data_IF_522265485023
#
_entry.id   IF_522265485023
#
_cell.length_a   1.000
_cell.length_b   1.000
_cell.length_c   1.000
_cell.angle_alpha   90.00
_cell.angle_beta   90.00
_cell.angle_gamma   90.00
#
_symmetry.space_group_name_H-M   'P 1'
#
loop_
_entity.id
_entity.type
_entity.pdbx_description
1 polymer ?
#
# COMPACT_ATOMS: atom_id res chain seq x y z
N UNK A 1 -47.36 -5.39 19.48
CA UNK A 1 -46.52 -4.55 18.49
C UNK A 1 -45.47 -4.07 19.32
N UNK A 2 -44.56 -4.86 19.96
CA UNK A 2 -43.06 -4.35 20.99
C UNK A 2 -41.97 -3.92 19.94
N UNK A 3 -41.87 -2.81 20.12
CA UNK A 3 -41.00 -1.79 19.08
C UNK A 3 -39.61 -2.15 19.97
N UNK A 4 -39.03 -2.97 19.02
CA UNK A 4 -37.23 -2.74 20.62
C UNK A 4 -36.70 -1.83 19.33
N UNK A 5 -35.62 -0.58 20.64
CA UNK A 5 -35.52 0.34 20.13
C UNK A 5 -33.60 -0.15 20.38
N UNK A 6 -33.05 -0.18 19.68
CA UNK A 6 -31.44 -0.78 19.64
C UNK A 6 -30.51 0.61 20.37
N UNK A 7 -29.99 0.69 21.25
CA UNK A 7 -29.47 2.10 21.51
C UNK A 7 -27.80 1.42 20.71
N UNK A 8 -27.27 2.58 20.31
CA UNK A 8 -25.69 2.78 19.95
C UNK A 8 -25.45 3.87 21.01
N UNK A 9 -24.43 3.53 21.32
CA UNK A 9 -23.17 4.46 22.52
C UNK A 9 -23.52 6.22 22.69
N UNK A 10 -23.33 6.52 23.68
CA UNK A 10 -23.32 7.89 24.17
C UNK A 10 -22.14 7.87 24.30
N UNK A 11 -21.70 9.17 23.93
CA UNK A 11 -20.43 10.26 24.63
C UNK A 11 -20.75 11.14 25.06
N UNK A 12 -20.24 11.46 26.57
CA UNK A 12 -20.37 12.19 27.29
C UNK A 12 -19.00 12.75 27.47
N UNK A 13 -19.01 14.04 26.96
CA UNK A 13 -17.82 15.06 26.97
C UNK A 13 -18.18 16.08 28.18
N UNK A 14 -17.50 16.99 29.35
CA UNK A 14 -17.40 17.43 30.15
C UNK A 14 -18.07 18.86 29.95
N UNK A 15 -19.20 19.40 29.04
CA UNK A 15 -19.65 20.74 29.40
C UNK A 15 -21.36 20.12 28.84
N UNK A 16 -22.22 21.08 30.06
CA UNK A 16 -23.78 21.31 30.21
C UNK A 16 -24.55 21.35 29.16
N UNK A 17 -24.24 20.98 27.96
CA UNK A 17 -25.16 20.73 26.40
C UNK A 17 -25.10 19.04 26.03
N UNK A 18 -25.85 18.48 25.82
CA UNK A 18 -25.89 17.05 25.44
C UNK A 18 -26.70 17.43 23.98
N UNK A 19 -26.05 16.87 22.89
CA UNK A 19 -26.82 17.72 21.27
C UNK A 19 -26.82 15.84 20.65
N UNK A 20 -27.69 15.91 20.61
CA UNK A 20 -28.26 14.29 19.90
C UNK A 20 -27.87 14.59 18.26
N UNK A 21 -27.43 14.20 17.88
CA UNK A 21 -27.33 14.46 15.90
C UNK A 21 -28.10 13.07 15.72
N UNK A 22 -29.30 13.46 15.04
CA UNK A 22 -30.36 12.59 14.52
C UNK A 22 -30.17 13.19 12.76
N UNK A 23 -30.26 12.86 11.54
CA UNK A 23 -30.63 13.36 10.20
C UNK A 23 -32.37 12.77 10.09
N UNK A 24 -32.80 14.12 10.20
CA UNK A 24 -34.49 13.85 9.57
C UNK A 24 -35.18 13.30 10.22
N UNK A 25 -36.19 14.02 11.25
CA UNK A 25 -37.55 13.52 11.17
C UNK A 25 -38.22 15.00 11.65
N UNK A 26 -39.79 15.38 11.68
CA UNK A 26 -39.89 16.61 12.32
C UNK A 26 -40.66 16.57 13.53
N UNK A 27 -40.58 17.61 13.87
CA UNK A 27 -40.98 18.40 15.81
C UNK A 27 -42.10 17.61 16.42
N UNK A 28 -41.46 16.55 17.16
CA UNK A 28 -42.37 16.15 18.72
C UNK A 28 -42.22 17.31 19.67
N UNK A 29 -43.44 18.10 20.29
CA UNK A 29 -43.49 18.93 21.36
C UNK A 29 -43.60 18.12 22.19
N UNK A 30 -42.89 17.78 23.45
CA UNK A 30 -43.30 16.90 24.94
C UNK A 30 -43.96 18.21 25.64
N UNK A 31 -45.03 17.52 25.63
CA UNK A 31 -46.70 18.35 26.35
C UNK A 31 -46.37 18.63 28.33
N UNK A 32 -45.23 19.44 29.23
CA UNK A 32 -45.51 19.14 30.42
C UNK A 32 -46.67 18.23 31.23
N UNK A 33 -46.43 17.87 31.89
CA UNK A 33 -47.42 17.05 32.43
C UNK A 33 -47.15 18.08 34.04
N UNK A 34 -48.28 19.04 34.04
CA UNK A 34 -48.84 19.36 35.18
C UNK A 34 -50.21 18.79 35.90
N UNK A 35 -50.15 17.96 36.75
CA UNK A 35 -51.11 17.17 37.68
C UNK A 35 -51.37 17.66 39.20
N UNK A 36 -52.41 17.86 39.63
CA UNK A 36 -52.56 18.61 40.79
C UNK A 36 -53.17 17.37 41.28
N UNK A 37 -52.67 16.83 41.91
CA UNK A 37 -53.37 15.62 43.33
C UNK A 37 -53.97 16.08 44.21
N UNK A 38 -55.38 16.16 44.23
CA UNK A 38 -56.28 16.30 45.45
C UNK A 38 -55.54 15.67 47.12
N UNK A 39 -55.60 17.19 47.98
CA UNK A 39 -55.14 16.59 49.30
C UNK A 39 -55.86 15.80 49.97
N UNK A 40 -56.79 15.12 49.29
CA UNK A 40 -57.26 13.78 50.52
C UNK A 40 -56.54 12.28 50.14
N UNK A 41 -55.52 12.02 49.21
CA UNK A 41 -54.34 10.99 49.11
C UNK A 41 -53.57 11.62 49.78
N UNK A 42 -52.96 12.11 50.70
CA UNK A 42 -51.94 12.42 51.28
C UNK A 42 -51.76 12.15 52.74
N UNK A 43 -53.85 11.86 53.05
CA UNK A 43 -53.45 11.84 54.73
C UNK A 43 -54.09 10.05 54.58
N UNK A 44 -53.94 9.28 53.96
CA UNK A 44 -54.17 8.22 53.99
C UNK A 44 -52.71 7.25 53.59
N UNK A 45 -51.82 7.74 53.29
CA UNK A 45 -50.56 7.22 53.37
C UNK A 45 -49.70 7.88 54.81
N UNK A 46 -50.16 8.50 55.50
CA UNK A 46 -49.83 8.53 56.89
C UNK A 46 -50.13 8.00 57.82
N UNK A 47 -51.20 7.29 57.61
CA UNK A 47 -51.84 5.90 58.44
C UNK A 47 -51.33 5.11 57.82
N UNK A 48 -50.46 4.19 57.31
CA UNK A 48 -50.19 3.42 57.20
C UNK A 48 -48.69 3.27 57.45
N UNK A 49 -48.09 4.01 57.67
CA UNK A 49 -46.52 4.75 58.39
C UNK A 49 -46.58 4.46 59.54
N UNK A 50 -47.60 4.42 60.60
CA UNK A 50 -47.50 4.28 61.58
C UNK A 50 -47.66 2.36 62.96
N UNK A 51 -48.58 2.09 61.72
CA UNK A 51 -48.54 0.79 62.02
C UNK A 51 -47.68 -0.60 61.68
N UNK A 52 -46.64 0.30 60.95
CA UNK A 52 -45.59 -0.78 60.53
C UNK A 52 -44.20 -0.73 61.90
N UNK A 53 -44.35 -0.08 62.66
CA UNK A 53 -43.05 0.38 63.61
C UNK A 53 -43.16 -1.13 64.61
N UNK A 54 -43.49 -1.91 64.92
CA UNK A 54 -43.66 -2.96 65.91
C UNK A 54 -43.57 -4.28 65.18
N UNK A 55 -42.47 -4.67 64.25
CA UNK A 55 -42.15 -5.93 64.04
C UNK A 55 -40.68 -6.07 64.65
N UNK A 56 -40.34 -6.34 65.62
CA UNK A 56 -39.28 -6.23 65.79
C UNK A 56 -38.30 -7.73 65.13
N UNK A 57 -37.56 -7.50 63.65
CA UNK A 57 -37.18 -8.61 63.00
C UNK A 57 -35.68 -8.70 64.14
N UNK A 58 -36.19 -9.69 64.60
CA UNK A 58 -34.76 -10.37 64.99
C UNK A 58 -34.14 -10.82 63.82
N UNK A 59 -32.84 -10.13 64.12
CA UNK A 59 -31.64 -10.39 63.05
C UNK A 59 -31.27 -11.27 63.17
N UNK A 60 -31.47 -12.59 62.82
CA UNK A 60 -30.73 -13.38 62.53
C UNK A 60 -29.34 -13.31 61.63
N UNK A 61 -28.11 -13.65 62.19
CA UNK A 61 -26.71 -13.62 62.17
C UNK A 61 -26.78 -14.22 61.11
N UNK A 62 -27.42 -14.01 59.69
CA UNK A 62 -26.97 -15.15 58.17
C UNK A 62 -25.76 -14.73 58.48
N UNK A 63 -25.36 -16.08 58.38
CA UNK A 63 -23.64 -16.52 58.30
C UNK A 63 -23.42 -16.20 56.54
N UNK A 64 -23.06 -14.72 56.22
CA UNK A 64 -22.81 -14.08 54.71
C UNK A 64 -21.97 -15.27 53.96
N UNK A 65 -22.30 -15.83 53.43
CA UNK A 65 -21.77 -17.10 52.39
C UNK A 65 -20.95 -16.28 50.88
N UNK A 66 -19.43 -16.50 50.63
CA UNK A 66 -19.39 -16.25 49.85
C UNK A 66 -19.54 -16.23 48.58
N UNK A 67 -19.74 -15.00 48.08
CA UNK A 67 -20.20 -15.33 46.55
C UNK A 67 -19.19 -14.97 45.40
N UNK A 68 -19.24 -14.84 43.98
CA UNK A 68 -18.38 -14.14 42.90
C UNK A 68 -19.03 -13.21 42.85
N UNK A 69 -18.72 -11.84 42.69
CA UNK A 69 -18.28 -10.73 41.95
C UNK A 69 -19.13 -11.23 40.60
N UNK A 70 -18.25 -10.21 39.45
CA UNK A 70 -18.00 -10.37 38.58
C UNK A 70 -17.16 -11.59 37.59
N UNK A 71 -17.58 -11.66 36.69
CA UNK A 71 -16.77 -12.87 35.95
C UNK A 71 -15.94 -12.89 35.25
N UNK A 72 -14.98 -13.53 35.64
CA UNK A 72 -13.35 -13.47 35.34
C UNK A 72 -13.31 -13.54 34.16
N UNK A 73 -12.87 -12.68 33.64
CA UNK A 73 -12.48 -12.31 31.77
C UNK A 73 -11.49 -12.91 31.44
N UNK A 74 -11.66 -13.83 29.79
CA UNK A 74 -10.85 -13.94 29.11
C UNK A 74 -9.70 -12.92 28.44
N UNK A 75 -8.30 -14.01 28.71
CA UNK A 75 -6.89 -12.95 28.68
C UNK A 75 -6.69 -13.42 26.87
N UNK A 76 -6.11 -12.44 26.31
CA UNK A 76 -5.41 -12.59 24.78
C UNK A 76 -4.45 -11.81 25.01
N UNK A 77 -3.12 -12.74 25.32
CA UNK A 77 -1.74 -11.85 25.69
C UNK A 77 -0.85 -12.71 24.79
N UNK A 78 0.25 -11.56 23.87
CA UNK A 78 1.61 -12.29 23.28
C UNK A 78 2.39 -13.09 23.97
N UNK A 79 3.21 -13.48 23.53
CA UNK A 79 4.14 -14.43 24.09
C UNK A 79 5.15 -13.22 24.71
N UNK A 80 5.45 -13.80 26.25
CA UNK A 80 6.98 -12.99 27.01
C UNK A 80 6.00 -11.77 27.83
N UNK A 81 4.74 -11.90 27.33
CA UNK A 81 3.98 -10.43 28.05
C UNK A 81 3.75 -11.19 29.17
N UNK A 82 3.04 -10.33 30.25
CA UNK A 82 2.58 -10.84 31.20
C UNK A 82 1.27 -11.26 31.65
N UNK A 83 0.28 -11.68 31.74
CA UNK A 83 -1.06 -11.83 32.04
C UNK A 83 -1.31 -12.04 33.67
N UNK A 84 -2.45 -11.17 34.04
CA UNK A 84 -3.07 -11.12 35.03
C UNK A 84 -4.62 -11.43 35.36
N UNK A 85 -5.54 -12.59 35.41
CA UNK A 85 -6.46 -12.85 36.16
C UNK A 85 -6.96 -12.08 37.41
N UNK A 86 -7.78 -11.09 37.49
CA UNK A 86 -8.91 -11.11 38.64
C UNK A 86 -10.46 -11.91 39.02
N UNK A 87 -10.14 -12.37 40.33
CA UNK A 87 -11.22 -12.38 40.46
C UNK A 87 -12.14 -12.05 42.39
N UNK A 88 -12.53 -11.50 41.86
CA UNK A 88 -13.36 -10.69 42.52
C UNK A 88 -14.30 -11.85 43.71
N UNK A 89 -14.15 -11.76 44.91
CA UNK A 89 -15.63 -12.96 45.97
C UNK A 89 -15.55 -11.41 46.85
N UNK A 90 -17.09 -12.09 47.07
CA UNK A 90 -17.55 -10.46 48.29
C UNK A 90 -18.06 -11.59 49.37
N UNK A 91 -17.86 -10.98 50.50
CA UNK A 91 -17.75 -11.89 51.75
C UNK A 91 -17.07 -13.24 52.08
N UNK A 92 -16.29 -12.85 51.53
CA UNK A 92 -14.99 -13.92 51.92
C UNK A 92 -15.06 -14.65 53.26
N UNK A 93 -15.33 -13.71 54.27
CA UNK A 93 -14.81 -14.61 56.01
C UNK A 93 -13.38 -15.41 55.91
N UNK A 94 -13.92 -16.16 56.33
CA UNK A 94 -12.75 -17.59 56.83
C UNK A 94 -12.51 -18.61 55.98
N UNK A 95 -13.24 -18.25 54.63
CA UNK A 95 -12.82 -18.76 53.41
C UNK A 95 -11.64 -18.93 52.41
N UNK A 96 -11.05 -19.80 51.91
CA UNK A 96 -9.74 -19.51 50.73
C UNK A 96 -10.32 -19.51 49.33
N UNK A 97 -9.48 -18.41 49.03
CA UNK A 97 -9.50 -18.28 47.57
C UNK A 97 -8.35 -19.61 46.80
N UNK A 98 -8.21 -20.41 45.97
CA UNK A 98 -7.57 -20.66 45.37
C UNK A 98 -7.79 -21.11 43.83
N UNK A 99 -6.05 -20.74 43.47
CA UNK A 99 -6.28 -20.92 41.85
C UNK A 99 -5.72 -22.28 41.32
N UNK A 100 -5.97 -22.36 40.09
CA UNK A 100 -6.26 -23.91 39.83
C UNK A 100 -5.86 -23.79 38.06
N UNK A 101 -4.69 -24.60 37.03
CA UNK A 101 -5.02 -24.24 35.93
C UNK A 101 -5.94 -26.16 35.44
N UNK A 102 -6.98 -25.53 35.12
CA UNK A 102 -8.54 -26.36 35.24
C UNK A 102 -7.58 -28.07 33.83
N UNK A 103 -7.07 -27.99 32.95
CA UNK A 103 -6.61 -28.49 32.22
C UNK A 103 -5.67 -29.83 32.17
N UNK A 104 -5.25 -29.20 33.44
CA UNK A 104 -3.75 -30.03 34.14
C UNK A 104 -4.41 -30.12 35.38
N UNK A 105 -5.74 -29.47 36.24
CA UNK A 105 -5.58 -29.84 37.59
C UNK A 105 -4.16 -29.39 38.49
N UNK A 106 -3.46 -28.72 38.11
CA UNK A 106 -2.50 -28.25 38.77
C UNK A 106 -2.79 -26.82 39.60
N UNK A 107 -2.89 -26.88 41.20
CA UNK A 107 -3.01 -26.18 41.98
C UNK A 107 -1.58 -24.99 41.84
N UNK A 108 -2.21 -23.30 40.82
CA UNK A 108 -1.37 -22.72 41.21
C UNK A 108 -1.03 -21.87 42.55
N UNK A 109 -2.18 -21.61 42.91
CA UNK A 109 -1.69 -20.81 44.47
C UNK A 109 -3.23 -21.00 45.58
N UNK A 110 -2.45 -20.99 46.68
CA UNK A 110 -4.55 -21.15 47.77
C UNK A 110 -3.91 -19.66 48.61
N UNK A 111 -5.06 -19.01 48.68
CA UNK A 111 -5.06 -17.35 49.02
C UNK A 111 -3.58 -16.71 48.89
N UNK A 112 -2.49 -16.97 49.73
CA UNK A 112 -1.41 -15.62 49.22
C UNK A 112 -0.29 -16.64 48.75
N UNK A 113 -0.58 -18.00 49.60
CA UNK A 113 0.80 -19.47 49.43
C UNK A 113 0.16 -19.79 47.85
N UNK A 114 1.54 -19.41 46.77
CA UNK A 114 2.02 -19.95 45.50
C UNK A 114 2.33 -21.44 45.92
N UNK A 115 1.62 -22.33 45.30
CA UNK A 115 1.36 -24.07 45.56
C UNK A 115 2.88 -24.39 43.66
N UNK A 116 2.62 -24.17 43.31
CA UNK A 116 3.35 -24.54 41.65
C UNK A 116 5.26 -24.18 41.79
N UNK A 117 5.24 -25.14 41.19
CA UNK A 117 7.03 -24.69 41.48
C UNK A 117 7.64 -23.52 39.69
N UNK A 118 6.37 -23.19 39.31
CA UNK A 118 6.34 -22.33 38.11
C UNK A 118 6.69 -21.17 38.87
N UNK A 119 8.27 -20.36 38.34
CA UNK A 119 8.64 -19.13 39.06
C UNK A 119 7.56 -18.18 38.45
N UNK A 120 7.40 -18.31 37.74
CA UNK A 120 6.52 -17.10 36.48
C UNK A 120 5.12 -16.59 37.05
N UNK A 121 4.88 -17.11 38.15
CA UNK A 121 3.29 -17.52 38.40
C UNK A 121 3.40 -16.65 40.10
N UNK A 122 2.71 -15.69 40.20
CA UNK A 122 2.60 -14.92 41.15
C UNK A 122 1.04 -14.78 41.84
N UNK A 123 0.56 -14.35 42.98
CA UNK A 123 -0.26 -14.08 43.23
C UNK A 123 -0.51 -12.46 44.38
N UNK A 124 -1.34 -11.67 44.50
CA UNK A 124 -1.61 -10.40 44.90
C UNK A 124 -3.10 -10.65 45.41
N UNK A 125 -3.40 -9.70 46.56
CA UNK A 125 -5.08 -9.04 46.18
C UNK A 125 -5.09 -7.73 47.00
N UNK A 126 -5.55 -6.74 46.04
CA UNK A 126 -6.08 -5.63 46.75
C UNK A 126 -6.40 -4.86 48.00
N UNK A 127 -7.14 -5.83 47.83
CA UNK A 127 -8.53 -5.44 49.06
C UNK A 127 -8.67 -7.43 49.64
N UNK A 128 -9.59 -7.61 50.70
CA UNK A 128 -10.06 -8.78 51.56
C UNK A 128 -11.37 -9.52 50.29
N UNK A 129 -11.64 -8.81 49.30
CA UNK A 129 -12.47 -9.24 48.05
C UNK A 129 -11.85 -9.25 46.61
N UNK A 130 -10.91 -8.20 46.08
CA UNK A 130 -10.01 -8.83 44.85
C UNK A 130 -8.68 -9.91 45.25
N UNK A 131 -8.77 -10.43 44.20
CA UNK A 131 -7.32 -11.66 43.92
C UNK A 131 -7.31 -11.61 43.17
N UNK A 132 -5.65 -11.76 42.71
CA UNK A 132 -5.45 -11.83 41.67
C UNK A 132 -4.46 -13.02 40.97
N UNK A 133 -3.96 -13.56 39.92
CA UNK A 133 -3.34 -14.17 39.74
C UNK A 133 -2.38 -13.60 38.73
N UNK A 134 -0.93 -13.89 38.60
CA UNK A 134 0.00 -13.23 38.03
C UNK A 134 0.84 -14.09 37.37
N UNK A 135 0.58 -14.03 35.95
CA UNK A 135 1.97 -15.18 34.78
C UNK A 135 2.92 -14.12 34.67
N UNK A 136 3.90 -13.67 34.83
CA UNK A 136 5.06 -12.94 34.00
C UNK A 136 5.49 -13.61 33.10
N UNK A 137 5.55 -13.49 31.57
CA UNK A 137 6.36 -13.54 30.75
C UNK A 137 5.82 -15.23 29.82
N UNK A 138 4.41 -15.03 29.44
CA UNK A 138 3.49 -16.17 29.13
C UNK A 138 4.33 -16.99 28.07
N UNK A 139 3.88 -18.05 28.27
CA UNK A 139 4.49 -18.63 27.07
C UNK A 139 3.76 -19.84 26.79
N UNK A 140 4.02 -20.51 25.46
CA UNK A 140 3.02 -21.28 24.69
C UNK A 140 1.89 -22.13 25.86
N UNK A 141 2.86 -23.04 26.95
CA UNK A 141 2.31 -23.88 27.45
C UNK A 141 1.76 -23.04 28.79
N UNK A 142 1.74 -22.21 28.95
CA UNK A 142 0.72 -21.38 29.71
C UNK A 142 -0.75 -21.26 29.65
N UNK A 143 -1.40 -21.12 28.17
CA UNK A 143 -2.79 -21.46 27.21
C UNK A 143 -3.47 -22.30 28.03
N UNK A 144 -4.37 -22.00 28.09
CA UNK A 144 -5.59 -22.88 28.66
C UNK A 144 -6.72 -21.99 30.02
N UNK A 145 -7.10 -22.95 30.60
CA UNK A 145 -8.45 -22.53 31.78
C UNK A 145 -7.72 -22.56 32.85
N UNK A 146 -8.02 -21.11 33.73
CA UNK A 146 -7.80 -20.87 35.04
C UNK A 146 -9.21 -20.58 35.48
N UNK A 147 -9.20 -21.25 36.95
CA UNK A 147 -10.17 -21.85 37.68
C UNK A 147 -9.60 -20.94 39.04
N UNK A 148 -10.50 -19.77 39.58
CA UNK A 148 -10.65 -19.12 40.85
C UNK A 148 -12.14 -19.77 41.81
N UNK A 149 -11.43 -20.77 42.88
CA UNK A 149 -12.20 -21.83 43.53
C UNK A 149 -12.46 -21.07 44.83
N UNK A 150 -13.61 -21.20 45.73
CA UNK A 150 -13.47 -21.21 46.86
C UNK A 150 -13.64 -22.09 47.77
N UNK A 151 -13.51 -22.57 49.08
CA UNK A 151 -13.68 -23.91 49.20
C UNK A 151 -14.49 -23.84 50.35
N UNK A 152 -15.99 -23.59 49.66
CA UNK A 152 -17.40 -23.44 50.42
C UNK A 152 -17.85 -25.40 50.30
N UNK A 153 -18.77 -25.48 50.62
CA UNK A 153 -19.21 -26.77 50.53
C UNK A 153 -21.03 -26.15 50.31
N UNK A 154 -21.17 -26.65 48.90
CA UNK A 154 -20.69 -26.96 47.85
C UNK A 154 -19.31 -26.25 47.69
N UNK A 155 -18.64 -26.78 46.94
CA UNK A 155 -17.39 -25.73 46.34
C UNK A 155 -17.83 -24.82 45.06
N UNK A 156 -17.54 -23.62 45.28
CA UNK A 156 -17.63 -22.49 44.27
C UNK A 156 -16.60 -22.24 43.38
N UNK A 157 -16.90 -22.17 42.19
CA UNK A 157 -15.43 -21.86 40.95
C UNK A 157 -16.03 -21.14 40.07
N UNK A 158 -15.29 -20.11 39.59
CA UNK A 158 -15.68 -19.61 38.28
C UNK A 158 -14.01 -19.36 37.17
N UNK A 159 -14.36 -19.32 35.91
CA UNK A 159 -13.05 -19.79 35.30
C UNK A 159 -13.38 -18.81 34.16
N UNK A 160 -11.76 -18.66 33.70
CA UNK A 160 -11.38 -17.58 32.41
C UNK A 160 -10.53 -18.05 32.28
N UNK A 161 -9.84 -17.92 30.32
CA UNK A 161 -9.33 -18.64 29.57
C UNK A 161 -8.20 -17.59 29.00
N UNK A 162 -6.64 -17.86 29.14
CA UNK A 162 -5.72 -17.56 28.86
C UNK A 162 -5.09 -17.78 27.33
N UNK A 163 -6.19 -17.14 26.46
CA UNK A 163 -5.06 -17.62 24.63
C UNK A 163 -3.82 -16.61 24.98
N UNK A 164 -2.78 -17.50 23.98
CA UNK A 164 -1.70 -17.26 23.93
C UNK A 164 -1.13 -16.52 22.68
N UNK A 165 -1.34 -15.72 22.01
CA UNK A 165 -1.23 -15.31 20.68
C UNK A 165 0.39 -14.70 20.53
N UNK A 166 0.69 -15.48 19.53
CA UNK A 166 2.63 -15.58 18.57
C UNK A 166 2.31 -14.62 17.39
N UNK A 167 3.24 -13.55 17.41
CA UNK A 167 3.49 -12.75 16.32
C UNK A 167 4.22 -13.46 15.18
N UNK A 168 3.81 -12.66 14.04
CA UNK A 168 4.53 -13.82 12.59
C UNK A 168 5.78 -13.91 12.80
N UNK A 169 6.64 -14.76 12.08
CA UNK A 169 7.91 -15.20 11.99
C UNK A 169 8.13 -16.08 10.70
N UNK A 170 9.21 -15.62 9.62
CA UNK A 170 9.28 -16.25 8.63
C UNK A 170 10.10 -17.68 9.08
N UNK A 171 10.10 -18.38 7.93
CA UNK A 171 10.81 -19.84 8.25
C UNK A 171 11.40 -19.54 7.43
N UNK A 172 12.84 -19.56 7.37
CA UNK A 172 13.81 -19.22 6.49
C UNK A 172 13.65 -20.50 5.55
N UNK A 173 13.66 -22.03 5.63
CA UNK A 173 14.02 -22.63 4.67
C UNK A 173 13.36 -22.81 3.69
N UNK A 174 11.81 -22.32 4.32
CA UNK A 174 10.43 -22.44 3.22
C UNK A 174 10.41 -20.92 2.33
N UNK A 175 11.58 -19.86 3.21
CA UNK A 175 11.32 -18.41 2.42
C UNK A 175 12.22 -18.05 1.35
N UNK A 176 12.32 -18.34 -0.10
CA UNK A 176 12.94 -17.44 -0.74
C UNK A 176 13.91 -16.59 -0.60
N UNK A 177 15.15 -16.73 -1.16
CA UNK A 177 15.78 -15.46 -1.38
C UNK A 177 15.56 -14.60 -2.55
N UNK A 178 17.10 -13.76 -2.74
CA UNK A 178 16.74 -13.25 -4.34
C UNK A 178 17.25 -13.99 -5.70
N UNK A 179 16.20 -13.96 -6.62
CA UNK A 179 15.95 -15.06 -7.63
C UNK A 179 16.19 -13.99 -9.09
N UNK A 180 17.17 -14.90 -9.72
CA UNK A 180 17.48 -14.93 -11.46
C UNK A 180 16.41 -15.58 -12.23
N UNK A 181 16.10 -15.26 -13.21
CA UNK A 181 15.30 -15.17 -14.52
C UNK A 181 15.26 -14.57 -15.89
N UNK A 182 15.74 -15.58 -16.75
CA UNK A 182 15.77 -15.18 -17.99
C UNK A 182 14.37 -14.50 -18.50
N UNK A 183 14.36 -13.18 -19.29
CA UNK A 183 12.99 -12.83 -19.42
C UNK A 183 12.14 -13.85 -20.73
N UNK A 184 10.94 -13.69 -20.65
CA UNK A 184 10.29 -14.78 -21.19
C UNK A 184 9.92 -16.13 -20.47
N UNK A 185 10.18 -15.96 -18.62
CA UNK A 185 10.84 -17.26 -18.11
C UNK A 185 9.52 -17.43 -16.94
N UNK A 186 9.96 -18.16 -15.87
CA UNK A 186 8.89 -18.05 -14.95
C UNK A 186 9.46 -17.87 -13.48
N UNK A 187 9.13 -17.07 -13.27
CA UNK A 187 9.53 -16.60 -11.60
C UNK A 187 8.49 -17.26 -10.58
N UNK A 188 8.88 -18.28 -9.70
CA UNK A 188 8.38 -18.66 -8.35
C UNK A 188 9.39 -18.51 -7.66
N UNK A 189 8.70 -17.53 -6.37
CA UNK A 189 9.10 -17.19 -4.83
C UNK A 189 8.04 -17.77 -4.11
N UNK A 190 8.64 -18.39 -2.61
CA UNK A 190 7.96 -18.65 -1.91
C UNK A 190 8.08 -17.76 -0.60
N UNK A 191 7.16 -17.50 0.18
CA UNK A 191 7.02 -16.86 1.35
C UNK A 191 6.47 -17.38 2.53
N UNK A 192 6.83 -18.23 3.66
CA UNK A 192 6.12 -18.94 4.51
C UNK A 192 6.60 -18.43 6.10
N UNK A 193 5.47 -17.88 6.67
CA UNK A 193 5.15 -17.82 8.03
C UNK A 193 4.71 -18.45 9.00
N UNK A 194 5.42 -18.67 10.46
CA UNK A 194 4.54 -19.27 11.76
C UNK A 194 4.03 -18.23 12.27
N UNK A 195 3.01 -18.54 12.99
CA UNK A 195 2.52 -17.59 14.44
C UNK A 195 0.86 -18.20 14.56
N UNK A 196 0.67 -17.63 15.75
CA UNK A 196 -0.63 -18.36 16.07
C UNK A 196 -1.34 -16.16 16.31
N UNK A 197 -2.85 -15.95 15.62
CA UNK A 197 -3.23 -17.79 14.60
C UNK A 197 -1.93 -17.34 13.37
N UNK A 198 -2.25 -18.34 12.68
CA UNK A 198 -1.87 -18.61 11.18
C UNK A 198 -1.79 -17.44 10.58
N UNK A 199 -0.42 -16.58 10.01
CA UNK A 199 -0.23 -15.32 9.56
C UNK A 199 -1.09 -15.65 7.72
N UNK A 200 -1.26 -14.61 7.72
CA UNK A 200 -1.50 -14.34 6.18
C UNK A 200 -0.66 -13.55 4.97
N UNK A 201 -0.40 -14.19 4.15
CA UNK A 201 0.93 -13.65 3.87
C UNK A 201 0.36 -12.77 2.42
N UNK A 202 0.67 -12.12 2.23
CA UNK A 202 0.49 -11.21 1.08
C UNK A 202 1.82 -10.00 0.40
N UNK A 203 1.66 -10.31 -0.85
CA UNK A 203 2.84 -9.54 -1.83
C UNK A 203 2.66 -8.42 -2.40
N UNK A 204 3.74 -7.21 -2.02
CA UNK A 204 3.54 -6.14 -2.82
C UNK A 204 4.99 -5.91 -3.19
N UNK A 205 5.19 -4.93 -4.54
CA UNK A 205 6.24 -4.50 -5.09
C UNK A 205 7.04 -3.29 -4.38
N UNK A 206 8.29 -2.75 -3.89
CA UNK A 206 8.74 -2.11 -3.27
C UNK A 206 8.47 -1.04 -3.74
N UNK A 207 8.56 -0.62 -4.93
CA UNK A 207 8.42 0.72 -6.13
C UNK A 207 7.01 1.00 -5.91
N UNK A 208 6.06 0.34 -5.23
CA UNK A 208 4.85 0.69 -5.47
C UNK A 208 3.82 0.77 -6.59
N UNK A 209 5.10 -0.20 -7.69
CA UNK A 209 3.62 -0.45 -9.16
C UNK A 209 3.05 -1.64 -8.66
N UNK A 210 2.31 -2.26 -9.61
CA UNK A 210 1.35 -2.92 -9.76
C UNK A 210 2.07 -4.72 -10.05
N UNK A 211 1.53 -5.50 -9.16
CA UNK A 211 2.18 -6.98 -9.98
C UNK A 211 1.76 -7.72 -10.90
N UNK A 212 1.85 -7.48 -11.92
CA UNK A 212 1.54 -8.39 -13.07
C UNK A 212 1.43 -10.22 -12.81
N UNK A 213 0.12 -10.72 -12.76
CA UNK A 213 -0.30 -12.01 -12.24
C UNK A 213 -0.33 -12.45 -13.80
N UNK A 214 -0.63 -13.38 -14.27
CA UNK A 214 -0.80 -14.40 -15.74
C UNK A 214 -1.67 -15.86 -14.72
N UNK A 215 -3.11 -15.27 -15.67
CA UNK A 215 -3.60 -17.10 -15.42
C UNK A 215 -2.95 -17.65 -16.09
N UNK A 216 -3.69 -19.33 -16.45
CA UNK A 216 -3.48 -20.33 -16.85
C UNK A 216 -3.77 -20.00 -18.64
N UNK A 217 -4.95 -19.29 -18.68
CA UNK A 217 -5.48 -18.59 -20.17
C UNK A 217 -4.43 -17.71 -20.62
N UNK A 218 -3.24 -17.21 -19.57
CA UNK A 218 -2.03 -15.75 -20.05
C UNK A 218 -2.97 -14.52 -19.91
N UNK A 219 -3.98 -14.50 -20.12
CA UNK A 219 -4.54 -13.13 -19.19
C UNK A 219 -3.71 -12.61 -18.27
N UNK A 220 -3.53 -10.96 -18.35
CA UNK A 220 -3.22 -10.39 -17.63
C UNK A 220 -3.75 -9.93 -16.58
N UNK A 221 -3.96 -9.98 -15.39
CA UNK A 221 -4.28 -8.81 -14.14
C UNK A 221 -3.13 -8.06 -13.57
N UNK A 222 -3.63 -6.92 -12.97
CA UNK A 222 -2.87 -5.77 -12.32
C UNK A 222 -3.26 -5.86 -11.40
N UNK A 223 -2.32 -6.33 -9.94
CA UNK A 223 -2.59 -6.29 -8.55
C UNK A 223 -1.41 -5.12 -8.01
N UNK A 224 -2.29 -4.31 -6.75
CA UNK A 224 -1.30 -3.69 -6.32
C UNK A 224 -1.05 -4.53 -4.74
N UNK A 225 -1.65 -5.29 -4.59
CA UNK A 225 -1.35 -6.91 -3.33
C UNK A 225 -1.82 -8.06 -3.79
N UNK A 226 -0.74 -8.81 -3.80
CA UNK A 226 -0.76 -10.32 -4.15
C UNK A 226 -1.02 -10.96 -2.40
N UNK A 227 -2.22 -12.23 -2.32
CA UNK A 227 -2.33 -12.71 -1.37
C UNK A 227 -2.04 -14.22 -1.44
N UNK A 228 -1.19 -14.94 -0.92
CA UNK A 228 -0.72 -16.58 -1.08
C UNK A 228 0.58 -16.37 -0.28
N UNK A 229 1.09 -17.78 -0.39
CA UNK A 229 2.72 -18.04 0.13
C UNK A 229 3.32 -17.82 -0.91
N UNK A 230 2.64 -18.84 -1.83
CA UNK A 230 3.99 -18.70 -3.24
C UNK A 230 3.45 -17.04 -4.35
N UNK A 231 3.83 -16.59 -4.92
CA UNK A 231 3.72 -15.58 -5.82
C UNK A 231 4.64 -16.13 -7.17
N UNK A 232 4.23 -16.22 -8.73
CA UNK A 232 4.20 -16.96 -9.64
C UNK A 232 3.91 -16.38 -11.34
N UNK A 233 5.45 -15.77 -11.22
CA UNK A 233 4.96 -14.80 -12.51
C UNK A 233 5.70 -15.41 -13.64
N UNK A 234 4.89 -15.95 -14.53
CA UNK A 234 5.22 -16.79 -15.90
C UNK A 234 5.15 -15.40 -16.91
N UNK A 235 5.93 -15.85 -17.67
CA UNK A 235 6.33 -15.23 -18.85
C UNK A 235 6.81 -13.44 -18.49
N UNK A 236 8.27 -13.45 -17.49
CA UNK A 236 8.06 -12.11 -17.06
C UNK A 236 8.62 -11.42 -18.15
N UNK A 237 8.54 -9.96 -17.61
CA UNK A 237 9.26 -9.33 -18.55
C UNK A 237 10.29 -8.42 -17.80
N UNK A 238 11.13 -7.50 -18.71
CA UNK A 238 12.05 -6.62 -18.02
C UNK A 238 11.46 -6.11 -16.82
N UNK A 239 10.45 -5.03 -17.05
CA UNK A 239 9.71 -4.36 -16.80
C UNK A 239 8.73 -4.76 -15.14
N UNK A 240 8.94 -6.40 -15.67
CA UNK A 240 8.55 -6.86 -14.12
C UNK A 240 9.52 -6.93 -12.64
N UNK A 241 10.55 -6.56 -12.94
CA UNK A 241 12.18 -6.86 -12.18
C UNK A 241 12.17 -5.79 -11.09
N UNK A 242 12.83 -6.41 -10.13
CA UNK A 242 12.31 -5.52 -9.10
C UNK A 242 12.19 -6.22 -7.26
N UNK A 243 12.39 -5.30 -6.47
CA UNK A 243 12.42 -5.91 -5.12
C UNK A 243 10.49 -6.36 -4.81
N UNK A 244 10.35 -7.09 -4.58
CA UNK A 244 9.06 -8.02 -4.14
C UNK A 244 9.20 -8.06 -2.52
N UNK A 245 8.22 -7.26 -1.63
CA UNK A 245 8.04 -7.55 -0.16
C UNK A 245 7.30 -8.85 -0.33
N UNK A 246 7.57 -9.25 0.56
CA UNK A 246 6.89 -10.53 1.33
C UNK A 246 6.45 -10.12 2.69
N UNK A 247 5.14 -10.12 3.02
CA UNK A 247 4.47 -9.39 3.98
C UNK A 247 3.90 -10.62 4.65
N UNK A 248 4.10 -11.00 6.02
CA UNK A 248 3.04 -11.31 6.88
C UNK A 248 2.21 -11.05 8.69
N UNK A 249 1.33 -10.79 8.22
CA UNK A 249 0.95 -10.46 9.57
C UNK A 249 -0.66 -11.73 9.49
N UNK A 250 -0.72 -11.38 11.44
CA UNK A 250 -1.74 -11.74 11.77
C UNK A 250 -2.78 -11.65 12.83
N UNK A 251 -2.12 -10.73 13.14
CA UNK A 251 -3.32 -9.11 13.72
C UNK A 251 -2.38 -9.12 15.02
N UNK A 252 -1.59 -10.06 15.17
CA UNK A 252 -0.66 -9.93 16.89
C UNK A 252 1.04 -8.77 16.42
N UNK A 253 1.04 -8.09 16.57
CA UNK A 253 1.99 -7.04 16.13
C UNK A 253 3.29 -7.93 16.59
N UNK A 254 4.52 -7.51 16.01
CA UNK A 254 4.82 -6.81 15.07
C UNK A 254 4.50 -7.69 13.83
N UNK A 255 3.62 -6.94 12.60
CA UNK A 255 3.82 -7.92 11.34
C UNK A 255 5.22 -7.53 10.65
N UNK A 256 5.61 -8.62 10.02
CA UNK A 256 7.24 -8.93 9.79
C UNK A 256 6.86 -8.50 7.74
N UNK A 257 8.38 -8.21 7.57
CA UNK A 257 8.20 -8.52 5.72
C UNK A 257 9.91 -9.13 5.71
N UNK A 258 10.27 -9.05 4.16
CA UNK A 258 10.66 -9.53 3.59
C UNK A 258 11.14 -9.27 2.27
N UNK A 259 12.36 -8.68 2.40
CA UNK A 259 12.76 -7.90 0.90
C UNK A 259 13.36 -9.24 -0.08
N UNK A 260 12.88 -9.74 -1.57
CA UNK A 260 12.97 -11.09 -2.42
C UNK A 260 13.31 -10.06 -3.70
N UNK A 261 14.42 -10.04 -3.85
CA UNK A 261 14.75 -9.01 -5.59
C UNK A 261 14.74 -10.27 -7.02
N UNK A 262 14.03 -9.71 -7.52
CA UNK A 262 13.70 -10.71 -8.97
C UNK A 262 14.63 -9.55 -9.90
N UNK A 263 15.27 -10.55 -10.25
CA UNK A 263 16.05 -10.18 -11.53
C UNK A 263 15.87 -10.82 -12.69
N UNK A 264 15.70 -10.29 -13.93
CA UNK A 264 15.18 -10.76 -15.11
C UNK A 264 16.53 -10.42 -16.15
N UNK A 265 16.69 -11.36 -16.92
CA UNK A 265 18.13 -11.57 -17.74
C UNK A 265 18.16 -11.34 -18.64
N UNK A 266 18.75 -10.92 -19.55
CA UNK A 266 18.27 -10.68 -21.32
C UNK A 266 19.73 -9.98 -21.87
N UNK A 267 19.74 -10.42 -23.35
CA UNK A 267 20.75 -9.80 -24.13
C UNK A 267 20.51 -8.40 -24.01
N UNK A 268 21.76 -7.94 -24.20
CA UNK A 268 21.88 -6.00 -24.78
C UNK A 268 21.12 -5.76 -25.56
N UNK A 269 20.13 -4.54 -25.59
CA UNK A 269 19.36 -4.11 -26.77
C UNK A 269 20.01 -2.48 -26.97
N UNK A 270 20.56 -2.21 -27.82
CA UNK A 270 20.41 -0.91 -28.43
C UNK A 270 19.52 -0.08 -29.30
N UNK A 271 18.55 0.73 -28.82
CA UNK A 271 18.09 2.16 -29.55
C UNK A 271 18.92 3.38 -29.77
N UNK A 272 19.17 3.38 -30.65
CA UNK A 272 19.62 4.91 -31.26
C UNK A 272 18.42 5.94 -31.71
N UNK A 273 18.64 7.11 -31.31
CA UNK A 273 17.34 8.16 -31.74
C UNK A 273 17.74 8.45 -33.19
N UNK A 274 19.25 8.30 -33.51
CA UNK A 274 19.45 9.23 -35.20
C UNK A 274 20.41 8.43 -35.60
N UNK A 275 20.13 7.66 -36.73
CA UNK A 275 21.25 6.90 -36.94
C UNK A 275 21.86 7.47 -38.49
N UNK A 276 21.37 8.84 -38.82
CA UNK A 276 22.14 9.81 -39.61
C UNK A 276 22.40 10.95 -38.34
N UNK A 277 23.71 11.60 -38.55
CA UNK A 277 23.86 12.73 -37.73
C UNK A 277 24.68 13.49 -39.08
N UNK A 278 24.03 15.25 -39.32
CA UNK A 278 24.86 15.79 -39.94
C UNK A 278 25.51 17.06 -39.35
N UNK A 279 26.58 17.79 -39.00
CA UNK A 279 27.25 19.09 -38.48
C UNK A 279 28.13 19.30 -39.22
N UNK A 280 27.75 21.15 -39.19
CA UNK A 280 29.42 21.23 -40.30
C UNK A 280 30.16 21.34 -39.45
N UNK A 281 31.68 21.67 -40.17
CA UNK A 281 32.97 21.48 -39.43
C UNK A 281 33.19 22.49 -38.55
N UNK A 282 33.84 22.19 -37.76
CA UNK A 282 34.19 23.71 -36.58
C UNK A 282 33.52 23.58 -35.59
N UNK A 283 32.29 22.72 -35.79
CA UNK A 283 31.12 22.52 -34.66
C UNK A 283 31.12 21.54 -33.63
N UNK A 284 30.70 21.22 -32.73
CA UNK A 284 30.35 19.75 -31.90
C UNK A 284 29.00 19.18 -31.83
N UNK A 285 29.26 18.30 -32.22
CA UNK A 285 28.11 17.29 -32.18
C UNK A 285 28.60 16.18 -31.05
N UNK A 286 27.03 15.17 -30.49
CA UNK A 286 27.04 14.22 -29.74
C UNK A 286 26.32 13.36 -30.40
N UNK A 287 26.49 12.01 -30.12
CA UNK A 287 26.05 11.23 -30.48
C UNK A 287 25.83 9.99 -29.47
N UNK A 288 24.29 9.59 -29.81
CA UNK A 288 23.55 9.48 -28.32
C UNK A 288 23.16 7.69 -28.74
N UNK A 289 23.66 6.84 -27.99
CA UNK A 289 22.96 5.68 -27.43
C UNK A 289 22.12 5.18 -26.61
N UNK A 290 20.95 4.39 -26.52
CA UNK A 290 19.86 4.07 -25.14
C UNK A 290 20.32 2.83 -25.39
N UNK A 291 21.09 1.92 -24.09
CA UNK A 291 21.34 0.42 -23.83
C UNK A 291 20.44 0.06 -22.67
N UNK A 292 19.59 -1.27 -22.96
CA UNK A 292 19.02 -1.86 -21.99
C UNK A 292 19.89 -3.10 -21.69
N UNK A 293 20.26 -3.52 -20.93
CA UNK A 293 20.30 -4.81 -20.41
C UNK A 293 20.77 -5.37 -19.15
N UNK A 294 20.70 -6.81 -19.32
CA UNK A 294 20.43 -7.44 -17.53
C UNK A 294 21.18 -8.49 -17.61
N UNK A 295 22.14 -8.86 -17.17
CA UNK A 295 23.39 -8.23 -16.07
C UNK A 295 23.81 -6.63 -17.21
N UNK A 296 23.87 -6.28 -16.46
CA UNK A 296 25.22 -5.07 -16.78
C UNK A 296 25.94 -4.88 -17.57
N UNK A 297 25.78 -4.11 -19.02
CA UNK A 297 26.52 -4.61 -19.85
C UNK A 297 27.86 -3.60 -19.95
N UNK A 298 29.11 -3.92 -20.22
CA UNK A 298 30.19 -3.12 -20.99
C UNK A 298 29.66 -2.42 -21.75
N UNK A 299 29.89 -0.96 -22.40
CA UNK A 299 29.73 -0.41 -23.18
C UNK A 299 30.77 0.52 -23.90
N UNK A 300 30.75 0.49 -24.94
CA UNK A 300 32.10 1.51 -25.52
C UNK A 300 31.83 1.86 -26.89
N UNK A 301 32.00 3.03 -27.22
CA UNK A 301 32.16 3.46 -28.65
C UNK A 301 33.59 3.33 -29.75
N UNK A 302 32.79 2.71 -30.83
CA UNK A 302 34.24 2.56 -31.87
C UNK A 302 33.99 3.08 -32.87
N UNK A 303 35.33 3.74 -33.89
CA UNK A 303 34.81 3.82 -35.09
C UNK A 303 35.05 2.87 -35.92
N UNK A 304 34.63 3.24 -37.38
CA UNK A 304 34.55 2.21 -38.21
C UNK A 304 35.92 2.34 -38.96
N UNK A 305 37.08 1.18 -39.35
CA UNK A 305 36.77 -0.02 -39.35
C UNK A 305 37.10 -1.01 -38.17
N UNK A 306 37.01 -0.02 -37.01
CA UNK A 306 37.07 -0.85 -35.74
C UNK A 306 38.32 -0.26 -34.77
N UNK A 307 38.39 0.75 -34.61
CA UNK A 307 39.51 1.81 -34.05
C UNK A 307 38.53 2.11 -32.39
N UNK A 308 38.58 1.90 -31.45
CA UNK A 308 38.56 1.65 -29.96
C UNK A 308 38.44 3.80 -29.74
N UNK A 309 37.52 3.80 -29.65
CA UNK A 309 37.14 5.66 -29.19
C UNK A 309 37.74 5.64 -27.73
N UNK A 310 38.74 6.21 -26.86
CA UNK A 310 38.89 6.83 -25.76
C UNK A 310 39.06 7.96 -25.55
N UNK A 311 38.67 8.01 -24.34
CA UNK A 311 37.97 9.75 -24.02
C UNK A 311 38.99 10.37 -24.20
N UNK A 312 38.79 11.75 -24.24
CA UNK A 312 40.11 12.77 -24.59
C UNK A 312 39.08 14.28 -24.41
N UNK A 313 40.21 14.97 -25.22
CA UNK A 313 39.92 16.35 -25.03
C UNK A 313 38.89 16.89 -26.16
N UNK A 314 38.99 15.93 -26.93
CA UNK A 314 38.03 16.06 -28.70
C UNK A 314 36.78 15.13 -28.72
N UNK A 315 36.98 13.86 -27.98
CA UNK A 315 35.77 13.20 -27.46
C UNK A 315 35.42 13.29 -25.95
N UNK A 316 34.40 13.76 -25.68
CA UNK A 316 34.20 13.71 -24.41
C UNK A 316 33.24 12.24 -24.24
N UNK A 317 33.23 11.80 -23.12
CA UNK A 317 31.74 10.81 -23.05
C UNK A 317 31.43 10.51 -21.77
N UNK A 318 30.13 10.03 -21.77
CA UNK A 318 29.78 9.66 -20.69
C UNK A 318 28.67 8.68 -20.56
N UNK A 319 28.13 7.71 -19.75
CA UNK A 319 27.08 6.91 -19.63
C UNK A 319 26.49 6.99 -18.21
N UNK A 320 25.00 7.54 -18.64
CA UNK A 320 24.14 7.82 -17.20
C UNK A 320 23.46 6.69 -16.90
N UNK A 321 23.44 6.15 -16.09
CA UNK A 321 22.20 5.08 -15.60
C UNK A 321 21.36 5.49 -15.49
N UNK A 322 19.82 5.35 -16.25
CA UNK A 322 18.45 5.70 -15.82
C UNK A 322 17.76 4.71 -15.37
N UNK A 323 17.89 3.64 -15.22
CA UNK A 323 17.18 2.78 -14.27
C UNK A 323 18.24 1.35 -14.13
N UNK A 324 17.40 0.34 -13.39
CA UNK A 324 18.20 -0.64 -13.32
C UNK A 324 19.04 -1.48 -14.11
N UNK A 325 17.97 -1.32 -15.35
CA UNK A 325 18.59 -2.37 -16.52
C UNK A 325 18.87 -1.23 -17.85
N UNK A 326 18.34 0.23 -17.90
CA UNK A 326 18.99 1.26 -18.77
C UNK A 326 19.93 2.16 -18.81
N UNK A 327 21.02 1.94 -19.56
CA UNK A 327 21.71 3.07 -19.83
C UNK A 327 21.87 4.05 -20.70
N UNK A 328 22.26 5.35 -20.69
CA UNK A 328 22.85 6.32 -22.16
C UNK A 328 24.22 6.59 -21.81
N UNK A 329 24.31 6.33 -23.03
CA UNK A 329 25.77 6.42 -23.59
C UNK A 329 25.65 7.63 -24.70
N UNK A 330 26.82 9.05 -24.13
CA UNK A 330 26.67 9.85 -25.27
C UNK A 330 28.18 10.11 -25.01
N UNK A 331 28.49 10.28 -26.78
CA UNK A 331 30.02 11.09 -27.27
C UNK A 331 29.65 12.03 -27.76
N UNK A 332 30.82 13.08 -27.17
CA UNK A 332 30.39 14.80 -27.94
C UNK A 332 31.73 14.96 -28.78
N UNK A 333 31.92 14.64 -29.83
CA UNK A 333 32.85 15.27 -30.97
C UNK A 333 33.18 16.29 -30.68
N UNK A 334 34.13 17.29 -30.25
CA UNK A 334 34.22 18.81 -30.06
C UNK A 334 35.34 19.07 -31.41
N UNK A 335 34.69 20.07 -31.71
CA UNK A 335 35.46 20.73 -33.27
C UNK A 335 35.91 19.88 -34.31
N UNK A 336 34.37 19.45 -35.17
CA UNK A 336 34.58 18.26 -35.70
C UNK A 336 35.47 18.87 -36.95
N UNK A 337 36.64 17.84 -37.50
CA UNK A 337 37.34 18.08 -38.75
C UNK A 337 36.81 16.65 -39.61
N UNK A 338 37.13 16.51 -40.82
CA UNK A 338 36.91 15.90 -41.89
C UNK A 338 37.19 14.52 -41.47
N UNK A 339 38.42 14.21 -40.45
CA UNK A 339 38.89 12.73 -40.25
C UNK A 339 37.75 12.31 -39.29
N UNK A 340 37.07 13.18 -38.65
CA UNK A 340 35.84 12.78 -38.23
C UNK A 340 34.96 12.58 -38.62
N UNK A 341 34.59 12.39 -39.94
CA UNK A 341 33.04 12.12 -40.88
C UNK A 341 33.53 10.75 -40.75
N UNK A 342 32.51 9.68 -40.52
CA UNK A 342 32.62 8.56 -40.84
C UNK A 342 31.33 7.72 -40.08
N UNK A 343 31.77 6.31 -40.06
CA UNK A 343 30.64 5.70 -38.64
C UNK A 343 30.89 5.52 -37.90
N UNK A 344 30.28 5.55 -36.29
CA UNK A 344 30.49 4.87 -35.28
C UNK A 344 29.55 4.15 -34.83
N UNK A 345 29.96 3.11 -33.77
CA UNK A 345 29.55 2.25 -34.02
C UNK A 345 29.13 2.30 -32.32
N UNK A 346 28.22 2.32 -31.68
CA UNK A 346 28.07 1.99 -30.07
C UNK A 346 27.37 0.47 -30.10
N UNK A 347 28.81 -0.25 -29.07
CA UNK A 347 28.83 -1.70 -28.76
C UNK A 347 28.24 -1.70 -27.30
N UNK A 348 27.52 -2.47 -26.86
CA UNK A 348 27.23 -3.30 -25.63
C UNK A 348 27.16 -4.50 -25.18
N UNK A 349 27.94 -4.99 -24.20
CA UNK A 349 28.47 -6.72 -23.75
C UNK A 349 28.15 -6.75 -22.66
N UNK A 350 27.20 -7.83 -22.39
CA UNK A 350 27.04 -8.76 -21.41
C UNK A 350 27.81 -10.09 -21.62
N UNK A 351 27.19 -10.97 -20.12
CA UNK A 351 27.57 -12.52 -20.51
C UNK A 351 26.11 -13.29 -20.93
N UNK A 352 25.61 -12.97 -21.82
CA UNK A 352 24.10 -13.37 -22.88
C UNK A 352 24.66 -12.61 -23.95
N UNK A 353 25.72 -11.96 -24.40
CA UNK A 353 25.98 -11.87 -25.64
C UNK A 353 26.10 -9.92 -25.62
N UNK A 354 26.60 -9.92 -27.32
CA UNK A 354 26.87 -8.72 -27.14
C UNK A 354 25.98 -8.18 -28.74
N UNK A 355 25.82 -6.78 -28.73
CA UNK A 355 25.17 -6.23 -29.78
C UNK A 355 25.62 -4.77 -29.93
N UNK A 356 25.64 -4.31 -31.37
CA UNK A 356 26.22 -2.87 -31.95
C UNK A 356 24.64 -2.68 -32.68
N UNK A 357 25.35 -0.84 -32.73
CA UNK A 357 24.36 -0.43 -33.67
C UNK A 357 25.23 1.22 -34.41
N UNK A 358 24.78 1.43 -35.28
CA UNK A 358 25.93 2.02 -36.26
C UNK A 358 25.06 3.74 -36.47
N UNK A 359 25.82 4.77 -36.16
CA UNK A 359 25.27 5.98 -36.33
C UNK A 359 26.28 6.59 -37.64
N UNK A 360 26.01 6.96 -38.83
CA UNK A 360 26.69 7.94 -39.32
C UNK A 360 27.02 9.49 -39.46
N UNK A 361 28.29 10.21 -39.16
CA UNK A 361 28.12 11.54 -39.12
C UNK A 361 28.66 11.68 -40.64
N UNK A 362 28.14 12.82 -40.71
CA UNK A 362 27.98 13.19 -41.75
C UNK A 362 28.21 14.90 -41.94
N UNK A 363 29.26 15.62 -43.29
CA UNK A 363 29.14 16.98 -43.16
C UNK A 363 28.06 17.93 -43.63
N UNK A 364 27.71 18.77 -43.10
CA UNK A 364 26.37 19.45 -43.73
C UNK A 364 27.31 20.92 -44.17
N UNK A 365 26.87 21.50 -45.49
CA UNK A 365 27.54 22.62 -45.81
C UNK A 365 27.23 24.07 -45.07
N UNK A 366 27.81 24.35 -44.17
CA UNK A 366 27.83 25.66 -43.53
C UNK A 366 27.58 26.67 -44.01
N UNK A 367 26.52 27.28 -44.05
CA UNK A 367 25.35 28.57 -44.72
C UNK A 367 27.00 29.69 -44.77
N UNK A 368 27.95 29.85 -45.33
CA UNK A 368 28.54 30.97 -46.22
C UNK A 368 27.44 31.73 -46.20
N UNK A 369 26.89 32.50 -45.26
CA UNK A 369 26.39 33.96 -45.87
C UNK A 369 27.43 34.71 -46.61
N UNK A 370 27.18 34.12 -48.01
CA UNK A 370 28.28 35.70 -49.23
C UNK A 370 27.51 36.66 -48.56
N UNK A 371 28.24 37.60 -47.59
CA UNK A 371 27.64 38.92 -47.64
C UNK A 371 27.99 39.40 -48.99
N UNK A 372 27.21 39.52 -49.93
CA UNK A 372 27.33 39.86 -51.03
C UNK A 372 27.41 41.65 -50.84
N UNK A 373 28.76 41.87 -50.78
CA UNK A 373 29.37 43.23 -50.80
C UNK A 373 28.68 43.88 -52.37
N UNK A 374 27.55 44.24 -52.53
CA UNK A 374 27.58 45.13 -53.69
C UNK A 374 28.51 46.24 -53.84
N UNK A 375 28.89 46.17 -54.70
CA UNK A 375 30.13 47.47 -55.16
C UNK A 375 29.58 48.58 -54.86
N UNK A 376 29.80 49.60 -53.81
CA UNK A 376 29.31 51.04 -53.80
C UNK A 376 29.75 51.71 -54.84
N UNK A 377 28.88 51.61 -56.04
CA UNK A 377 29.10 52.37 -57.20
C UNK A 377 28.19 54.11 -56.67
N UNK A 378 29.52 54.71 -56.45
CA UNK A 378 29.44 56.31 -56.79
C UNK A 378 28.69 56.77 -57.83
N UNK A 379 27.00 56.65 -57.46
CA UNK A 379 25.98 58.03 -58.76
C UNK A 379 26.80 58.99 -58.13
N UNK A 380 27.55 59.51 -58.62
CA UNK A 380 27.72 61.63 -59.09
C UNK A 380 26.33 61.78 -59.83
N UNK A 381 25.95 62.51 -58.65
CA UNK A 381 24.72 63.94 -59.04
C UNK A 381 24.81 63.81 -60.77
N UNK A 382 24.09 64.23 -61.93
CA UNK A 382 23.76 65.42 -62.50
C UNK A 382 22.72 64.83 -63.36
N UNK A 383 21.58 65.51 -63.49
CA UNK A 383 20.46 65.57 -64.36
C UNK A 383 18.80 65.50 -64.41
N UNK A 384 18.63 66.91 -64.29
CA UNK A 384 17.38 67.02 -64.31
C UNK A 384 16.39 66.68 -65.35
N UNK A 385 15.24 65.83 -65.35
CA UNK A 385 13.88 66.51 -65.86
C UNK A 385 12.86 65.18 -65.26
N UNK A 386 11.67 66.31 -65.74
CA UNK A 386 10.21 65.45 -66.09
C UNK A 386 9.23 64.97 -65.14
N UNK A 387 8.58 65.26 -64.29
CA UNK A 387 7.32 64.69 -64.22
C UNK A 387 6.73 64.13 -65.23
N UNK A 388 5.69 63.27 -65.15
CA UNK A 388 4.54 63.09 -65.43
C UNK A 388 3.39 62.13 -64.46
N UNK A 389 2.81 62.05 -63.72
CA UNK A 389 1.82 61.07 -63.45
C UNK A 389 0.67 60.70 -63.82
N UNK A 390 0.89 59.36 -64.13
CA UNK A 390 -0.45 58.40 -64.26
C UNK A 390 -0.99 57.15 -63.40
N UNK A 391 -2.00 57.67 -62.70
CA UNK A 391 -2.61 56.85 -61.87
C UNK A 391 -3.43 55.53 -63.55
N UNK A 392 -3.39 54.71 -62.83
CA UNK A 392 -4.06 53.81 -63.36
C UNK A 392 -4.53 52.92 -62.86
N UNK A 393 -5.78 52.26 -61.84
CA UNK A 393 -6.07 51.42 -60.87
C UNK A 393 -6.80 50.19 -61.99
N UNK A 394 -6.29 48.47 -61.70
CA UNK A 394 -6.28 47.79 -62.18
C UNK A 394 -6.22 46.66 -61.12
N UNK A 395 -7.85 46.24 -61.23
CA UNK A 395 -8.03 44.89 -60.15
C UNK A 395 -7.62 43.53 -60.36
N UNK A 396 -7.19 43.32 -59.15
CA UNK A 396 -7.73 42.03 -58.55
C UNK A 396 -8.19 40.48 -59.99
N UNK A 397 -7.09 39.39 -59.47
CA UNK A 397 -7.24 38.41 -59.01
C UNK A 397 -6.15 37.45 -59.32
N UNK A 398 -6.43 36.40 -58.16
CA UNK A 398 -5.93 34.80 -58.06
C UNK A 398 -4.75 34.68 -58.39
N UNK A 399 -4.14 34.68 -57.73
CA UNK A 399 -2.79 33.59 -57.29
C UNK A 399 -2.71 33.14 -55.95
N UNK A 400 -3.36 31.69 -56.46
CA UNK A 400 -2.98 30.75 -55.11
C UNK A 400 -1.43 30.29 -54.90
N UNK A 401 -1.28 31.00 -53.75
CA UNK A 401 -0.43 30.48 -53.45
C UNK A 401 -0.32 28.91 -52.45
N UNK A 402 0.32 27.78 -52.71
CA UNK A 402 0.37 26.66 -52.10
C UNK A 402 1.49 26.93 -50.98
N UNK A 403 1.15 27.12 -49.66
CA UNK A 403 2.04 27.26 -48.49
C UNK A 403 1.52 25.29 -48.38
N UNK A 404 2.73 25.15 -48.27
CA UNK A 404 2.94 24.16 -47.33
C UNK A 404 3.11 24.69 -46.01
N UNK A 405 2.80 23.21 -45.21
CA UNK A 405 2.12 23.74 -43.77
C UNK A 405 3.60 23.30 -42.97
N UNK A 406 4.48 24.32 -42.34
CA UNK A 406 5.75 23.59 -41.14
C UNK A 406 4.64 22.73 -40.55
N UNK A 407 5.38 21.29 -40.58
CA UNK A 407 5.43 20.81 -39.45
C UNK A 407 6.26 21.03 -38.20
N UNK A 408 5.85 21.97 -37.48
CA UNK A 408 6.29 22.48 -36.20
C UNK A 408 6.79 21.38 -35.36
N UNK A 409 7.88 20.57 -35.50
CA UNK A 409 8.11 19.47 -34.13
C UNK A 409 7.71 19.94 -32.54
N UNK A 410 6.69 19.53 -32.20
CA UNK A 410 6.48 20.01 -30.61
C UNK A 410 6.86 18.67 -30.01
N UNK A 411 8.17 18.64 -29.20
CA UNK A 411 8.78 17.99 -28.41
C UNK A 411 8.34 18.15 -27.03
N UNK A 412 7.51 17.16 -26.24
CA UNK A 412 6.46 17.42 -24.69
C UNK A 412 7.66 17.97 -23.74
N UNK A 413 7.03 18.86 -23.12
CA UNK A 413 7.60 19.02 -21.66
C UNK A 413 6.79 18.53 -21.05
N UNK A 414 6.92 17.17 -20.11
CA UNK A 414 6.17 16.99 -19.19
C UNK A 414 5.52 17.35 -18.03
N UNK A 415 3.91 17.90 -17.99
CA UNK A 415 3.40 17.85 -16.98
C UNK A 415 1.88 17.60 -17.57
N UNK A 416 1.13 16.62 -16.42
CA UNK A 416 0.24 15.68 -16.53
C UNK A 416 -1.28 16.83 -16.35
N UNK A 417 -1.94 16.92 -17.44
CA UNK A 417 -3.24 17.24 -17.48
C UNK A 417 -4.00 17.09 -18.60
N UNK A 418 -4.69 15.88 -19.60
CA UNK A 418 -5.13 15.97 -20.44
C UNK A 418 -6.25 16.71 -20.27
N UNK A 419 -7.08 17.42 -20.78
CA UNK A 419 -8.59 18.38 -20.82
C UNK A 419 -8.60 17.72 -22.48
N UNK A 420 -9.15 16.85 -22.10
CA UNK A 420 -10.61 16.44 -23.48
C UNK A 420 -11.78 17.61 -23.92
N UNK A 421 -11.18 18.48 -24.57
CA UNK A 421 -12.55 19.54 -25.67
C UNK A 421 -13.60 18.56 -26.16
N UNK A 422 -14.48 18.77 -25.92
CA UNK A 422 -15.50 17.78 -26.59
C UNK A 422 -16.01 18.70 -28.36
N UNK A 423 -16.34 17.47 -28.93
CA UNK A 423 -17.21 18.26 -30.29
C UNK A 423 -18.19 17.44 -30.38
N UNK A 424 -18.90 18.27 -29.95
CA UNK A 424 -20.74 18.09 -29.96
C UNK A 424 -21.10 17.34 -31.63
N UNK A 425 -21.28 16.04 -32.01
CA UNK A 425 -22.60 16.10 -32.55
C UNK A 425 -23.38 14.57 -32.87
N UNK A 426 -24.59 14.36 -31.99
CA UNK A 426 -25.54 13.56 -33.28
C UNK A 426 -26.19 12.37 -32.62
N UNK A 427 -26.93 12.31 -32.12
CA UNK A 427 -27.96 11.54 -32.46
C UNK A 427 -28.55 10.20 -31.12
N UNK A 428 -29.44 9.93 -30.68
CA UNK A 428 -30.24 9.40 -29.93
C UNK A 428 -30.33 8.29 -30.62
N UNK A 429 -29.67 6.92 -29.52
CA UNK A 429 -31.42 5.62 -30.04
C UNK A 429 -31.06 4.84 -28.18
N UNK A 430 -31.79 4.40 -27.58
CA UNK A 430 -31.95 4.04 -26.41
C UNK A 430 -32.54 2.66 -27.41
N UNK A 431 -32.16 1.53 -26.78
CA UNK A 431 -32.78 0.48 -26.17
C UNK A 431 -32.56 -0.17 -24.93
N UNK A 432 -33.87 -0.06 -24.25
CA UNK A 432 -34.55 -1.23 -23.50
C UNK A 432 -33.87 -2.64 -22.76
N UNK A 433 -34.32 -1.77 -21.22
CA UNK A 433 -34.51 -3.42 -20.57
C UNK A 433 -34.91 -4.29 -20.84
N UNK A 434 -34.59 -5.48 -20.36
CA UNK A 434 -34.99 -6.89 -20.37
C UNK A 434 -34.20 -7.20 -18.82
N UNK A 435 -35.12 -7.32 -18.31
CA UNK A 435 -34.83 -8.12 -16.87
C UNK A 435 -35.44 -9.70 -17.06
N UNK A 436 -34.47 -10.41 -16.84
CA UNK A 436 -35.32 -11.93 -17.02
C UNK A 436 -34.97 -12.71 -15.48
N UNK A 437 -35.15 -12.53 -14.41
CA UNK A 437 -35.63 -13.60 -13.21
C UNK A 437 -35.52 -14.64 -13.88
N UNK A 438 -34.65 -15.98 -13.47
CA UNK A 438 -35.34 -17.26 -13.24
C UNK A 438 -34.84 -17.81 -12.10
N UNK A 439 -35.71 -17.97 -11.01
CA UNK A 439 -36.20 -18.89 -9.99
C UNK A 439 -35.32 -20.74 -10.99
N UNK A 440 -34.50 -21.22 -10.07
CA UNK A 440 -34.97 -23.01 -10.07
C UNK A 440 -34.38 -23.51 -8.59
N UNK A 441 -35.33 -23.73 -8.36
CA UNK A 441 -35.31 -24.86 -7.11
C UNK A 441 -34.94 -26.01 -7.22
N UNK A 442 -34.39 -27.09 -6.27
CA UNK A 442 -34.73 -28.48 -5.94
C UNK A 442 -33.12 -28.83 -6.55
N UNK A 443 -32.68 -30.29 -5.39
CA UNK A 443 -32.91 -30.89 -4.50
C UNK A 443 -32.03 -31.48 -4.24
N UNK A 444 -31.86 -31.77 -3.03
CA UNK A 444 -31.68 -33.20 -2.08
C UNK A 444 -30.87 -34.50 -2.73
N UNK A 445 -29.93 -35.20 -2.19
CA UNK A 445 -30.29 -36.38 -1.81
C UNK A 445 -28.51 -36.68 -1.43
N UNK A 446 -28.14 -37.25 -0.01
CA UNK A 446 -27.76 -38.67 0.42
C UNK A 446 -26.96 -39.41 -0.29
N UNK A 447 -25.72 -39.05 0.18
CA UNK A 447 -24.88 -40.38 0.60
C UNK A 447 -23.50 -39.99 1.47
#
# INVERSE_FOLDING_TARGET
MTVLCKFSSISCERSTKCVLAVPHAPSARCAACDGGGSMLMRLLILSAALAAANTGKHAGVGVEVPEFGEPITNLTVPIGRDATFECIVVNLGNYRVGWVKADTKAIQAIHELVITHNSRVSVSHSDHSTWYLHIKNVQEEDRGQYMCQINTDPMKSQMGFLDVVIPPDFIPEETSGDTMVPEGGTARVSCKARGVPPPRVMWKREDGQEIVVRDHTGAKSKVLTYQGEILKLTKISRSEMGTYLCIAGNGVPPTVSKRIHISVHFHPVIQVPNQLVGAPLGTDVTLECYVESSPKSINYWVKDPGELIIPSEHHEMTVRQKSMFEAEMTMTIKNIRREDLGSYICVAKNSLGDVESKIRLYEIPGNDRHVYQYPDERITSDDEYGTEIYDEDVDNENIKSNRVPDRANKWYANDGKVIVAGSSNARKLLPTVVIKTIFFLRMLTVF
#
